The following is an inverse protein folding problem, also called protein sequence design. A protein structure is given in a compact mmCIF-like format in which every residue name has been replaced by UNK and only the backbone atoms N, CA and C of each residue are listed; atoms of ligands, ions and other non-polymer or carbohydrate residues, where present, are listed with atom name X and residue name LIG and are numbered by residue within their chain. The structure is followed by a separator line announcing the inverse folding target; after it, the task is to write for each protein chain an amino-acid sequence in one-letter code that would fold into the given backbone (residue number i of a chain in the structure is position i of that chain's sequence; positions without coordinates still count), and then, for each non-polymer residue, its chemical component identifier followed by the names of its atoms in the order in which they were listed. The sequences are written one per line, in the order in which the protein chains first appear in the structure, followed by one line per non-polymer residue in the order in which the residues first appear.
data_IF_718939650530
#
_entry.id   IF_718939650530
#
_cell.length_a   1.000
_cell.length_b   1.000
_cell.length_c   1.000
_cell.angle_alpha   90.00
_cell.angle_beta   90.00
_cell.angle_gamma   90.00
#
_symmetry.space_group_name_H-M   'P 1'
#
loop_
_entity.id
_entity.type
_entity.pdbx_description
1 polymer ?
#
# COMPACT_ATOMS: atom_id res chain seq x y z
N UNK A 1 -4.63 28.67 -0.08
CA UNK A 1 -5.31 27.57 -0.31
C UNK A 1 -4.24 26.20 1.00
N UNK A 2 -5.52 25.38 1.57
CA UNK A 2 -4.68 24.54 2.34
C UNK A 2 -3.86 23.66 1.89
N UNK A 3 -2.46 22.95 2.24
CA UNK A 3 -1.62 21.94 1.50
C UNK A 3 -2.49 20.71 1.55
N UNK A 4 -2.99 19.94 0.88
CA UNK A 4 -3.59 18.86 0.60
C UNK A 4 -2.89 17.64 0.45
N UNK A 5 -2.91 17.09 1.42
CA UNK A 5 -1.72 15.62 0.88
C UNK A 5 -2.95 14.40 0.83
N UNK A 6 -2.24 13.29 0.31
CA UNK A 6 -2.60 12.39 0.36
C UNK A 6 -2.15 10.86 0.46
N UNK A 7 -2.64 9.88 1.37
CA UNK A 7 -2.06 8.73 1.80
C UNK A 7 -2.56 7.25 0.86
N UNK A 8 -1.86 6.13 0.52
CA UNK A 8 -2.35 5.44 -0.03
C UNK A 8 -1.08 3.84 0.41
N UNK A 9 -1.82 2.45 0.46
CA UNK A 9 -1.06 1.71 0.51
C UNK A 9 -1.32 0.49 -0.35
N UNK A 10 -0.38 0.16 -0.93
CA UNK A 10 -0.10 -0.60 -2.08
C UNK A 10 0.95 -2.00 -2.50
N UNK A 11 0.48 -3.13 -2.80
CA UNK A 11 1.41 -3.49 -3.71
C UNK A 11 1.55 -3.91 -4.94
N UNK A 12 2.48 -5.12 -5.71
CA UNK A 12 2.51 -5.07 -7.32
C UNK A 12 1.20 -5.47 -7.85
N UNK A 13 0.25 -5.87 -7.39
CA UNK A 13 -0.78 -6.03 -7.90
C UNK A 13 -1.50 -4.63 -8.34
N UNK A 14 -1.70 -3.75 -7.12
CA UNK A 14 -2.16 -2.38 -7.22
C UNK A 14 -1.61 -1.35 -7.90
N UNK A 15 -0.45 -1.52 -8.26
CA UNK A 15 0.61 -0.65 -8.96
C UNK A 15 0.06 0.40 -9.89
N UNK A 16 -0.93 -0.62 -10.82
CA UNK A 16 -1.08 0.06 -12.20
C UNK A 16 -2.48 1.38 -11.54
N UNK A 17 -3.09 0.79 -10.43
CA UNK A 17 -4.32 1.86 -9.71
C UNK A 17 -3.56 2.93 -9.04
N UNK A 18 -2.53 2.69 -8.41
CA UNK A 18 -1.80 3.63 -7.41
C UNK A 18 -1.01 4.61 -8.76
N UNK A 19 -0.36 3.90 -9.51
CA UNK A 19 0.34 5.11 -10.35
C UNK A 19 -0.89 5.67 -11.61
N UNK A 20 -1.93 5.64 -11.52
CA UNK A 20 -2.86 6.42 -11.88
C UNK A 20 -3.56 7.54 -11.09
N UNK A 21 -3.65 7.13 -9.92
CA UNK A 21 -4.08 8.15 -8.45
C UNK A 21 -2.97 9.27 -8.59
N UNK A 22 -1.74 8.88 -8.85
CA UNK A 22 -0.53 9.85 -8.96
C UNK A 22 -0.52 10.72 -9.82
N UNK A 23 -0.97 10.42 -10.94
CA UNK A 23 -0.73 11.42 -12.06
C UNK A 23 -2.10 12.05 -12.39
N UNK A 24 -3.41 11.80 -11.62
CA UNK A 24 -4.59 12.49 -11.43
C UNK A 24 -4.36 13.07 -10.34
N UNK A 25 -3.66 13.16 -9.40
CA UNK A 25 -3.22 14.35 -8.01
C UNK A 25 -2.02 15.11 -8.31
N UNK A 26 -1.43 14.80 -9.00
CA UNK A 26 -0.53 15.68 -9.58
C UNK A 26 -1.16 16.66 -10.51
N UNK A 27 -1.85 16.65 -11.18
CA UNK A 27 -2.54 17.23 -12.32
C UNK A 27 -3.27 18.08 -11.61
N UNK A 28 -4.25 17.56 -10.54
CA UNK A 28 -5.13 18.53 -9.61
C UNK A 28 -4.76 19.36 -8.73
N UNK A 29 -3.26 18.58 -7.95
CA UNK A 29 -2.71 19.46 -6.45
C UNK A 29 -0.91 19.24 -6.88
N UNK A 30 -0.81 20.03 -7.45
CA UNK A 30 0.75 20.17 -8.04
C UNK A 30 1.31 20.27 -6.78
N UNK A 31 1.65 21.03 -5.72
CA UNK A 31 1.85 21.39 -4.42
C UNK A 31 1.91 20.26 -3.14
N UNK A 32 1.48 19.00 -3.45
CA UNK A 32 1.01 17.92 -2.77
C UNK A 32 1.73 16.96 -2.16
N UNK A 33 1.67 16.38 -1.03
CA UNK A 33 2.63 14.96 -0.80
C UNK A 33 1.61 13.90 -0.99
N UNK A 34 1.94 12.76 -1.67
CA UNK A 34 0.73 11.59 -1.46
C UNK A 34 2.11 10.58 -1.39
N UNK A 35 1.85 9.83 -0.21
CA UNK A 35 2.32 9.18 0.93
C UNK A 35 1.69 7.66 0.65
N UNK A 36 2.60 6.94 -0.10
CA UNK A 36 2.63 5.37 -0.06
C UNK A 36 3.42 4.51 0.32
N UNK A 37 2.66 3.86 1.18
CA UNK A 37 2.93 2.76 1.79
C UNK A 37 3.18 1.37 0.93
N UNK A 38 4.34 1.24 0.93
CA UNK A 38 4.97 0.03 0.44
C UNK A 38 4.97 -1.53 0.92
N UNK A 39 3.68 -2.05 0.70
CA UNK A 39 3.73 -3.59 0.85
C UNK A 39 3.76 -4.55 0.17
N UNK A 40 4.51 -4.34 -0.38
CA UNK A 40 5.10 -5.13 -1.87
C UNK A 40 5.73 -5.42 -3.13
N UNK A 41 6.14 -3.88 -3.48
CA UNK A 41 6.12 -3.24 -4.76
C UNK A 41 7.58 -4.10 -5.33
N UNK A 42 7.53 -4.46 -6.39
CA UNK A 42 8.72 -5.17 -6.76
C UNK A 42 9.80 -3.55 -6.96
N UNK A 43 11.53 -3.72 -7.06
CA UNK A 43 12.02 -2.76 -7.66
C UNK A 43 12.22 -1.94 -8.07
N UNK A 44 11.37 -2.65 -9.56
CA UNK A 44 11.34 -1.62 -10.59
C UNK A 44 9.73 -0.82 -10.42
N UNK A 45 9.33 -1.13 -9.73
CA UNK A 45 7.64 -0.40 -9.35
C UNK A 45 7.99 1.22 -8.47
N UNK A 46 8.96 0.46 -7.28
CA UNK A 46 9.36 1.58 -6.40
C UNK A 46 10.31 2.45 -7.34
N UNK A 47 11.06 2.14 -7.96
CA UNK A 47 11.77 3.28 -9.37
C UNK A 47 11.03 4.35 -9.89
N UNK A 48 10.02 3.67 -10.20
CA UNK A 48 8.86 4.58 -11.24
C UNK A 48 8.03 5.03 -10.17
N UNK A 49 7.56 4.63 -8.68
CA UNK A 49 6.63 5.68 -8.05
C UNK A 49 7.74 6.85 -7.54
N UNK A 50 9.31 6.59 -7.04
CA UNK A 50 10.04 7.81 -6.95
C UNK A 50 10.28 8.15 -7.36
N UNK A 51 10.26 8.32 -9.10
CA UNK A 51 10.38 9.23 -10.32
C UNK A 51 9.07 10.78 -10.35
N UNK A 52 8.10 10.30 -9.58
CA UNK A 52 7.31 11.49 -9.10
C UNK A 52 7.66 11.88 -7.99
N UNK A 53 7.72 13.74 -7.89
CA UNK A 53 8.14 14.56 -7.56
C UNK A 53 6.76 14.59 -5.60
N UNK A 54 5.56 14.73 -6.10
CA UNK A 54 5.02 14.66 -4.90
C UNK A 54 4.68 13.54 -4.56
N UNK A 55 5.61 12.01 -4.66
CA UNK A 55 5.36 10.82 -4.14
C UNK A 55 6.81 10.36 -3.13
N UNK A 56 6.39 10.20 -1.72
CA UNK A 56 6.97 9.52 -1.07
C UNK A 56 6.43 8.46 -0.37
N UNK A 57 7.59 7.24 -0.83
CA UNK A 57 7.38 6.00 -0.75
C UNK A 57 7.73 5.59 0.75
N UNK A 58 6.81 5.18 1.88
CA UNK A 58 7.37 4.35 2.86
C UNK A 58 7.73 3.13 2.81
N UNK A 59 8.71 2.39 3.32
CA UNK A 59 8.72 1.20 3.35
C UNK A 59 8.03 0.40 4.46
N UNK A 60 7.55 -0.42 3.81
CA UNK A 60 6.28 -1.24 5.17
C UNK A 60 7.44 -1.96 5.81
N UNK A 61 7.87 -2.60 5.25
CA UNK A 61 8.57 -4.22 5.10
C UNK A 61 9.98 -3.53 6.25
N UNK A 62 10.44 -2.97 6.39
CA UNK A 62 11.38 -2.05 7.26
C UNK A 62 11.12 -1.32 8.58
N UNK A 63 9.81 -0.95 8.77
CA UNK A 63 9.78 -1.05 10.01
C UNK A 63 9.09 -2.28 11.24
N UNK A 64 8.30 -3.09 10.48
CA UNK A 64 8.04 -4.47 11.68
C UNK A 64 9.29 -5.03 11.67
N UNK A 65 10.03 -4.89 10.79
CA UNK A 65 11.15 -6.50 11.24
C UNK A 65 12.31 -5.43 12.22
N UNK A 66 12.16 -4.11 12.02
CA UNK A 66 13.22 -3.18 13.46
C UNK A 66 12.56 -3.43 14.71
N UNK A 67 11.56 -3.21 14.86
CA UNK A 67 10.51 -2.81 15.91
C UNK A 67 10.14 -4.40 16.75
N UNK A 68 9.19 -4.98 15.86
CA UNK A 68 8.85 -6.43 16.41
C UNK A 68 9.97 -7.67 15.88
N UNK A 69 10.30 -7.74 15.14
CA UNK A 69 11.32 -8.56 14.81
C UNK A 69 10.84 -9.89 15.09
N UNK A 70 9.81 -10.24 13.68
CA UNK A 70 9.16 -11.22 13.53
C UNK A 70 9.56 -12.39 14.39
N UNK A 71 8.92 -12.65 15.21
CA UNK A 71 8.42 -14.00 15.77
C UNK A 71 7.88 -15.41 15.01
N UNK A 72 8.20 -15.65 14.09
CA UNK A 72 6.81 -16.77 13.16
C UNK A 72 6.57 -17.44 14.36
N UNK A 73 5.31 -17.21 14.62
CA UNK A 73 4.13 -18.08 15.01
C UNK A 73 4.26 -19.09 14.37
N UNK A 74 4.43 -20.37 14.77
CA UNK A 74 4.32 -21.72 13.95
C UNK A 74 3.21 -22.01 14.71
N UNK A 75 2.17 -21.44 14.14
CA UNK A 75 0.51 -21.82 13.53
C UNK A 75 0.30 -23.61 13.57
N UNK A 76 1.08 -24.41 13.82
CA UNK A 76 0.53 -25.53 14.01
C UNK A 76 -0.95 -26.07 14.33
N UNK A 77 -1.55 -25.78 12.77
CA UNK A 77 -2.91 -25.97 12.39
C UNK A 77 -3.29 -27.44 12.51
N UNK A 78 -3.92 -28.30 13.94
CA UNK A 78 -4.22 -29.74 13.80
C UNK A 78 -5.38 -29.66 13.19
N UNK A 79 -5.64 -30.03 11.82
CA UNK A 79 -6.95 -30.57 11.15
C UNK A 79 -7.73 -29.20 10.91
N UNK A 80 -8.05 -28.45 10.37
CA UNK A 80 -9.22 -28.14 9.62
C UNK A 80 -8.62 -27.67 7.97
N UNK A 81 -9.61 -28.16 7.27
CA UNK A 81 -9.34 -28.18 5.68
C UNK A 81 -10.24 -26.86 5.77
N UNK A 82 -9.52 -25.34 5.05
CA UNK A 82 -10.98 -24.67 4.78
C UNK A 82 -10.66 -24.70 3.27
N UNK A 83 -12.07 -24.71 2.86
CA UNK A 83 -12.54 -24.67 1.55
C UNK A 83 -12.09 -23.06 1.44
N UNK A 84 -11.42 -23.04 -0.07
CA UNK A 84 -10.17 -22.08 -0.44
C UNK A 84 -10.95 -20.63 -0.31
N UNK A 85 -11.99 -20.86 -0.91
CA UNK A 85 -12.76 -19.65 -1.59
C UNK A 85 -13.18 -18.43 -0.92
N UNK A 86 -13.63 -18.76 0.24
CA UNK A 86 -15.12 -17.65 1.04
C UNK A 86 -14.35 -16.66 1.26
N UNK A 87 -12.92 -16.87 2.76
CA UNK A 87 -11.94 -15.81 2.41
C UNK A 87 -11.34 -15.18 2.00
N UNK A 88 -11.10 -15.36 0.39
CA UNK A 88 -10.39 -14.33 -0.55
C UNK A 88 -11.14 -13.63 -1.04
N UNK A 89 -12.24 -13.80 -1.14
CA UNK A 89 -12.85 -12.47 -1.45
C UNK A 89 -13.42 -11.35 -0.46
N UNK A 90 -14.10 -11.87 0.79
CA UNK A 90 -14.32 -10.54 1.98
C UNK A 90 -13.03 -9.89 2.19
N UNK A 91 -11.26 -10.17 1.94
CA UNK A 91 -10.73 -9.51 2.30
C UNK A 91 -10.52 -8.37 0.69
N UNK A 92 -10.80 -8.33 -0.27
CA UNK A 92 -10.69 -8.03 -1.49
C UNK A 92 -12.02 -6.71 -1.42
N UNK A 93 -12.92 -7.17 -0.79
CA UNK A 93 -13.84 -6.02 -1.13
C UNK A 93 -13.95 -5.10 0.36
N UNK A 94 -13.32 -5.70 1.31
CA UNK A 94 -13.40 -4.67 2.70
C UNK A 94 -11.56 -3.48 2.82
N UNK A 95 -10.99 -3.73 1.61
CA UNK A 95 -9.91 -2.55 1.25
C UNK A 95 -10.30 -1.47 0.62
N UNK A 96 -11.28 -0.39 1.20
CA UNK A 96 -11.62 0.92 0.25
C UNK A 96 -10.07 1.52 0.92
N UNK A 97 -9.88 2.35 -0.71
CA UNK A 97 -8.10 2.72 -0.89
C UNK A 97 -7.94 3.69 -0.53
N UNK A 98 -8.92 4.71 0.20
CA UNK A 98 -8.39 6.23 -0.21
C UNK A 98 -9.48 6.50 1.43
N UNK A 99 -8.27 6.91 2.43
CA UNK A 99 -9.03 7.58 3.46
C UNK A 99 -8.70 9.12 3.38
N UNK A 100 -8.97 10.18 2.86
CA UNK A 100 -8.80 11.37 2.92
C UNK A 100 -8.69 12.28 4.71
N UNK A 101 -7.56 12.31 4.50
CA UNK A 101 -6.81 13.17 6.07
C UNK A 101 -7.89 14.82 6.03
N UNK A 102 -8.56 15.12 7.22
CA UNK A 102 -8.65 16.22 7.62
C UNK A 102 -7.65 17.10 7.98
#
# INVERSE_FOLDING_TARGET
MPDINFITIGDKNYFGFVLHSIKKIELFYPNCKFFIYDWGFTKRQKLILSSYTITILIDWTHKIDKEEGYKSIKVKYKGYQPSSDFRKYEYIWNQKPICILD
#
